data_IF_518544195042
#
_entry.id   IF_518544195042
#
_cell.length_a   1.000
_cell.length_b   1.000
_cell.length_c   1.000
_cell.angle_alpha   90.00
_cell.angle_beta   90.00
_cell.angle_gamma   90.00
#
_symmetry.space_group_name_H-M   'P 1'
#
loop_
_entity.id
_entity.type
_entity.pdbx_description
1 polymer ?
#
# COMPACT_ATOMS: atom_id res chain seq x y z
N UNK A 1 5.88 13.06 2.93
CA UNK A 1 6.03 12.36 2.02
C UNK A 1 6.17 10.92 2.76
N UNK A 2 7.70 10.20 2.63
CA UNK A 2 8.09 8.74 3.30
C UNK A 2 7.29 8.19 4.31
N UNK A 3 6.90 9.22 5.31
CA UNK A 3 6.36 8.27 6.85
C UNK A 3 4.80 8.35 6.12
N UNK A 4 4.37 9.21 5.81
CA UNK A 4 2.85 8.88 5.82
C UNK A 4 2.31 7.62 4.59
N UNK A 5 3.24 7.49 3.41
CA UNK A 5 3.80 6.25 2.33
C UNK A 5 3.90 5.34 3.57
N UNK A 6 4.64 4.86 4.36
CA UNK A 6 4.92 4.05 5.38
C UNK A 6 3.48 3.84 6.33
N UNK A 7 2.58 4.91 6.87
CA UNK A 7 1.95 4.23 7.52
C UNK A 7 0.42 3.94 6.74
N UNK A 8 0.42 4.79 5.55
CA UNK A 8 -1.11 3.99 4.74
C UNK A 8 -0.14 2.23 4.57
N UNK A 9 0.99 1.79 3.86
CA UNK A 9 1.29 0.53 3.68
C UNK A 9 0.97 -0.53 5.14
N UNK A 10 1.13 0.09 6.24
CA UNK A 10 0.90 -0.26 7.39
C UNK A 10 -0.47 -0.79 7.35
N UNK A 11 -1.70 0.17 7.17
CA UNK A 11 -3.08 -0.15 6.78
C UNK A 11 -3.23 -1.24 5.95
N UNK A 12 -2.16 -1.33 5.12
CA UNK A 12 -2.42 -2.27 4.15
C UNK A 12 -2.60 -3.52 4.30
N UNK A 13 -1.13 -3.57 5.11
CA UNK A 13 -1.14 -5.22 5.66
C UNK A 13 -1.75 -5.71 7.03
N UNK A 14 -2.74 -4.69 7.60
CA UNK A 14 -3.78 -5.26 8.74
C UNK A 14 -5.42 -5.48 8.53
N UNK A 15 -5.16 -5.29 6.87
CA UNK A 15 -6.17 -5.83 6.42
C UNK A 15 -7.00 -7.14 5.91
N UNK A 16 -7.82 -7.50 6.95
CA UNK A 16 -8.30 -9.28 7.22
C UNK A 16 -9.14 -9.45 6.04
N UNK A 17 -8.92 -9.99 4.98
CA UNK A 17 -9.15 -10.97 3.86
C UNK A 17 -10.30 -12.47 4.01
N UNK A 18 -9.71 -12.78 5.17
CA UNK A 18 -11.14 -13.55 5.95
C UNK A 18 -11.42 -13.86 6.76
N UNK A 19 -12.40 -14.18 7.02
CA UNK A 19 -13.43 -14.05 8.27
C UNK A 19 -13.78 -15.47 8.78
N UNK A 20 -13.08 -15.87 9.87
CA UNK A 20 -12.98 -17.57 10.52
C UNK A 20 -14.47 -17.06 11.34
N UNK A 21 -15.20 -16.29 11.25
CA UNK A 21 -16.50 -16.37 12.50
C UNK A 21 -16.06 -16.48 14.02
N UNK A 22 -17.15 -16.76 14.82
CA UNK A 22 -17.21 -17.09 16.15
C UNK A 22 -17.87 -18.26 16.71
N UNK A 23 -18.96 -18.30 15.59
CA UNK A 23 -19.92 -19.85 15.30
C UNK A 23 -20.21 -20.14 14.02
N UNK A 24 -20.75 -21.02 14.67
CA UNK A 24 -20.58 -22.35 13.38
C UNK A 24 -21.65 -21.62 12.33
N UNK A 25 -21.17 -21.59 11.09
CA UNK A 25 -22.17 -21.09 10.04
C UNK A 25 -22.67 -22.06 9.07
N UNK A 26 -23.61 -22.19 8.84
CA UNK A 26 -24.54 -22.65 7.21
C UNK A 26 -22.95 -22.55 5.87
N UNK A 27 -22.97 -23.37 5.03
CA UNK A 27 -21.88 -23.16 4.09
C UNK A 27 -22.11 -21.66 3.13
N UNK A 28 -23.12 -21.66 2.73
CA UNK A 28 -23.62 -20.27 1.82
C UNK A 28 -23.75 -19.07 2.29
N UNK A 29 -24.28 -19.17 3.65
CA UNK A 29 -23.41 -17.95 4.73
C UNK A 29 -22.06 -17.81 5.13
N UNK A 30 -21.38 -18.84 5.05
CA UNK A 30 -19.86 -18.43 5.21
C UNK A 30 -19.50 -17.92 3.99
N UNK A 31 -19.76 -18.19 2.46
CA UNK A 31 -19.70 -17.43 1.35
C UNK A 31 -19.82 -16.50 1.03
N UNK A 32 -20.72 -16.22 1.67
CA UNK A 32 -21.64 -15.04 1.59
C UNK A 32 -20.80 -13.94 2.21
N UNK A 33 -20.34 -13.81 3.23
CA UNK A 33 -19.46 -13.49 4.39
C UNK A 33 -18.40 -13.82 3.98
N UNK A 34 -17.36 -13.98 3.23
CA UNK A 34 -16.34 -14.43 2.86
C UNK A 34 -16.22 -13.14 1.84
N UNK A 35 -17.25 -13.31 0.40
CA UNK A 35 -17.66 -12.55 -0.64
C UNK A 35 -17.65 -11.21 -0.24
N UNK A 36 -18.69 -10.79 0.80
CA UNK A 36 -18.43 -9.35 1.42
C UNK A 36 -17.46 -8.65 1.86
N UNK A 37 -16.76 -9.67 2.93
CA UNK A 37 -15.30 -9.01 3.24
C UNK A 37 -14.41 -9.00 2.35
N UNK A 38 -13.92 -9.67 1.07
CA UNK A 38 -13.05 -9.84 -0.13
C UNK A 38 -13.55 -8.80 -0.86
N UNK A 39 -15.06 -8.21 -0.87
CA UNK A 39 -15.10 -6.98 -1.53
C UNK A 39 -15.05 -5.85 -0.64
N UNK A 40 -14.97 -5.29 0.32
CA UNK A 40 -14.83 -4.69 1.24
C UNK A 40 -13.19 -4.11 1.13
N UNK A 41 -12.30 -5.58 1.46
CA UNK A 41 -11.29 -5.51 1.40
C UNK A 41 -10.60 -4.74 0.09
N UNK A 42 -11.36 -5.03 -1.28
CA UNK A 42 -10.82 -4.78 -2.16
C UNK A 42 -11.21 -3.16 -2.70
N UNK A 43 -12.31 -2.26 -1.93
CA UNK A 43 -12.89 -1.05 -1.52
C UNK A 43 -11.30 -0.17 -0.66
N UNK A 44 -10.82 -1.17 0.04
CA UNK A 44 -10.41 -0.37 1.30
C UNK A 44 -8.82 -0.19 0.22
N UNK A 45 -8.11 -1.11 -0.72
CA UNK A 45 -7.15 -1.41 -1.32
C UNK A 45 -7.03 -0.39 -2.42
N UNK A 46 -8.36 -0.04 -3.08
CA UNK A 46 -8.52 1.16 -4.01
C UNK A 46 -8.25 2.46 -2.94
N UNK A 47 -8.72 2.49 -2.36
CA UNK A 47 -9.01 3.84 -1.60
C UNK A 47 -7.22 3.79 -1.15
N UNK A 48 -6.38 3.24 -0.69
CA UNK A 48 -5.16 3.32 -0.08
C UNK A 48 -4.23 3.95 -1.21
N UNK A 49 -4.70 2.90 -1.83
CA UNK A 49 -3.62 2.98 -3.47
C UNK A 49 -3.88 4.53 -4.36
N UNK A 50 -4.81 5.12 -4.17
CA UNK A 50 -5.61 6.51 -4.46
C UNK A 50 -5.19 7.82 -3.40
N UNK A 51 -4.17 7.41 -1.95
CA UNK A 51 -4.02 7.98 -1.22
C UNK A 51 -2.68 8.14 -1.53
N UNK A 52 -1.95 6.90 -1.95
CA UNK A 52 -0.48 6.55 -2.19
C UNK A 52 -0.21 7.24 -3.25
N UNK A 53 -0.90 6.94 -4.21
CA UNK A 53 -0.21 8.31 -5.47
C UNK A 53 -0.49 9.42 -4.89
N UNK A 54 -1.57 9.82 -4.39
CA UNK A 54 -1.75 11.96 -4.30
C UNK A 54 -0.54 12.27 -3.45
N UNK A 55 -0.30 11.05 -2.45
CA UNK A 55 1.23 11.12 -1.57
C UNK A 55 2.21 10.97 -2.67
N UNK A 56 2.76 10.65 -3.22
CA UNK A 56 3.44 10.43 -4.58
C UNK A 56 3.72 11.37 -5.65
N UNK A 57 2.39 11.98 -6.07
CA UNK A 57 1.95 12.82 -6.70
C UNK A 57 2.09 14.19 -5.71
N UNK A 58 2.05 14.70 -4.87
CA UNK A 58 2.73 15.43 -4.08
C UNK A 58 4.05 15.82 -4.18
N UNK A 59 4.64 14.81 -4.05
CA UNK A 59 6.30 14.86 -3.48
C UNK A 59 6.84 15.24 -4.78
N UNK A 60 6.40 14.46 -5.71
CA UNK A 60 6.67 14.68 -7.05
C UNK A 60 7.27 16.15 -7.84
N UNK A 61 5.44 16.71 -7.59
CA UNK A 61 5.13 18.33 -7.52
C UNK A 61 6.38 19.41 -6.67
N UNK A 62 6.71 18.57 -4.78
CA UNK A 62 6.85 19.77 -4.29
C UNK A 62 9.02 20.01 -4.86
N UNK A 63 8.99 18.72 -5.19
CA UNK A 63 10.61 18.37 -5.86
C UNK A 63 10.74 18.90 -6.97
N UNK A 64 9.67 19.10 -7.80
CA UNK A 64 9.96 19.88 -9.21
C UNK A 64 9.94 21.19 -8.86
N UNK A 65 8.77 21.51 -8.00
CA UNK A 65 8.74 23.29 -7.68
C UNK A 65 9.89 23.77 -7.30
N UNK A 66 10.48 23.04 -6.06
CA UNK A 66 11.93 22.96 -5.95
C UNK A 66 12.83 23.06 -6.78
N UNK A 67 12.86 22.82 -7.88
CA UNK A 67 14.26 22.76 -8.96
C UNK A 67 13.84 24.00 -9.64
N UNK A 68 12.36 24.32 -10.12
CA UNK A 68 12.19 25.78 -10.59
C UNK A 68 12.49 26.90 -9.77
N UNK A 69 11.95 27.41 -8.84
CA UNK A 69 12.09 27.97 -7.84
C UNK A 69 13.73 28.40 -7.70
N UNK A 70 14.90 27.16 -7.75
CA UNK A 70 16.11 27.55 -7.61
C UNK A 70 16.79 27.81 -9.17
N UNK A 71 15.71 27.39 -10.28
CA UNK A 71 16.67 28.07 -11.33
C UNK A 71 16.15 29.39 -11.40
N UNK A 72 14.51 29.66 -11.18
CA UNK A 72 14.44 31.30 -11.07
C UNK A 72 15.61 32.14 -10.66
N UNK A 73 16.05 31.73 -9.27
CA UNK A 73 16.73 32.13 -8.60
C UNK A 73 18.17 32.47 -8.86
N UNK A 74 18.52 31.33 -9.78
CA UNK A 74 19.75 31.03 -10.17
C UNK A 74 20.29 32.13 -11.69
N UNK A 75 19.21 32.87 -12.11
CA UNK A 75 18.74 33.91 -13.38
C UNK A 75 18.65 35.52 -12.90
N UNK A 76 18.23 35.06 -11.94
CA UNK A 76 17.88 36.71 -11.37
C UNK A 76 19.29 37.52 -10.54
N UNK A 77 20.07 36.14 -10.08
CA UNK A 77 21.45 36.82 -9.06
C UNK A 77 22.76 37.04 -9.94
N UNK A 78 22.22 36.54 -11.48
CA UNK A 78 23.49 37.10 -12.48
C UNK A 78 23.07 38.55 -12.94
N UNK A 79 21.99 39.36 -13.08
CA UNK A 79 21.93 40.56 -13.65
C UNK A 79 21.82 41.78 -12.00
N UNK A 80 21.64 41.20 -10.83
CA UNK A 80 22.21 42.36 -9.67
C UNK A 80 23.62 42.96 -9.70
N UNK A 81 24.82 41.88 -10.61
CA UNK A 81 26.03 42.56 -9.89
C UNK A 81 26.50 43.55 -11.55
N UNK A 82 25.35 43.49 -12.63
CA UNK A 82 24.96 44.70 -13.09
C UNK A 82 24.66 46.29 -13.02
N UNK A 83 24.15 46.11 -12.09
CA UNK A 83 23.65 47.08 -11.52
C UNK A 83 23.74 47.88 -10.56
N UNK A 84 24.60 47.89 -9.76
CA UNK A 84 25.03 48.69 -8.49
C UNK A 84 25.72 49.66 -8.90
N UNK A 85 24.58 50.82 -8.98
CA UNK A 85 24.51 52.01 -9.45
C UNK A 85 23.43 52.70 -8.85
N UNK A 86 23.49 53.19 -7.64
CA UNK A 86 22.77 52.96 -6.91
C UNK A 86 21.36 52.86 -5.65
N UNK A 87 21.38 53.49 -4.39
CA UNK A 87 20.95 53.18 -3.57
C UNK A 87 20.03 52.19 -2.66
N UNK A 88 20.62 51.74 -1.84
CA UNK A 88 19.84 50.70 -0.38
C UNK A 88 20.70 49.66 0.02
N UNK A 89 21.47 50.09 1.69
CA UNK A 89 21.97 49.06 2.59
C UNK A 89 22.97 47.79 2.06
N UNK A 90 24.16 48.31 1.57
CA UNK A 90 25.57 47.92 1.81
C UNK A 90 25.48 46.25 2.40
N UNK A 91 24.74 44.91 2.01
CA UNK A 91 24.75 43.56 2.70
C UNK A 91 26.44 43.71 2.36
N UNK A 92 27.23 42.99 3.28
CA UNK A 92 28.52 42.58 3.40
C UNK A 92 29.01 41.50 2.48
N UNK A 93 30.36 41.75 1.90
CA UNK A 93 30.70 40.99 0.55
C UNK A 93 30.51 39.37 1.05
N UNK A 94 30.75 39.37 2.72
CA UNK A 94 31.20 37.93 3.27
C UNK A 94 29.53 37.59 3.09
N UNK A 95 28.45 38.24 3.27
CA UNK A 95 27.17 37.64 3.39
C UNK A 95 26.32 37.68 2.18
N UNK A 96 27.00 38.29 0.96
CA UNK A 96 26.52 37.75 -0.34
C UNK A 96 27.03 36.55 -0.64
N UNK A 97 28.35 36.38 -0.45
CA UNK A 97 29.39 35.19 -1.05
C UNK A 97 28.60 34.04 -0.13
N UNK A 98 28.86 34.43 1.10
CA UNK A 98 27.62 32.96 1.53
C UNK A 98 26.69 32.78 1.29
N UNK A 99 25.28 33.66 0.57
CA UNK A 99 24.09 33.88 0.03
C UNK A 99 24.21 32.78 -1.12
N UNK A 100 25.56 33.35 -2.08
CA UNK A 100 25.54 32.29 -3.14
C UNK A 100 26.31 30.90 -3.38
N UNK A 101 27.14 30.69 -2.42
CA UNK A 101 27.52 29.50 -2.22
C UNK A 101 26.17 28.52 -1.38
N UNK A 102 25.55 28.79 -0.33
CA UNK A 102 24.45 28.63 -0.19
C UNK A 102 22.89 28.01 -1.02
N UNK A 103 23.04 28.88 -1.70
CA UNK A 103 22.35 28.97 -3.38
C UNK A 103 22.46 27.94 -3.85
N UNK A 104 23.91 27.67 -4.29
CA UNK A 104 24.33 27.05 -5.31
C UNK A 104 24.06 25.33 -4.76
N UNK A 105 24.00 25.47 -3.41
CA UNK A 105 24.50 24.24 -2.43
C UNK A 105 22.55 23.61 -2.69
N UNK A 106 21.95 24.22 -2.76
CA UNK A 106 20.30 24.05 -2.36
C UNK A 106 19.98 23.98 -3.83
N UNK A 107 20.88 24.23 -5.37
CA UNK A 107 20.31 24.02 -6.12
C UNK A 107 20.83 22.76 -6.33
N UNK A 108 22.28 22.42 -6.05
CA UNK A 108 22.49 20.87 -6.89
C UNK A 108 21.80 19.95 -6.10
N UNK A 109 21.30 20.46 -4.48
CA UNK A 109 20.66 19.63 -3.74
C UNK A 109 18.91 18.75 -4.43
N UNK A 110 18.14 20.06 -4.98
CA UNK A 110 17.75 20.11 -5.24
C UNK A 110 17.46 19.50 -7.22
N UNK A 111 18.27 19.48 -7.54
CA UNK A 111 18.57 18.59 -9.05
C UNK A 111 19.00 17.05 -8.25
N UNK A 112 19.55 16.72 -7.45
CA UNK A 112 19.93 15.33 -6.57
C UNK A 112 18.17 14.69 -6.76
N UNK A 113 17.35 15.70 -5.86
CA UNK A 113 16.02 14.85 -5.66
C UNK A 113 15.17 14.86 -6.63
N UNK A 114 15.24 15.54 -7.82
CA UNK A 114 14.94 15.28 -8.72
C UNK A 114 15.26 14.22 -9.19
N UNK A 115 16.37 14.00 -9.46
CA UNK A 115 17.12 13.12 -10.56
C UNK A 115 16.74 11.56 -9.79
N UNK A 116 16.16 11.40 -8.38
CA UNK A 116 15.84 10.30 -7.61
C UNK A 116 13.93 10.26 -7.63
N UNK A 117 13.23 11.14 -8.16
CA UNK A 117 12.10 10.88 -8.33
C UNK A 117 12.01 9.61 -9.10
N UNK A 118 12.25 9.10 -9.86
CA UNK A 118 11.86 7.78 -11.02
C UNK A 118 11.97 6.77 -10.02
N UNK A 119 13.41 6.61 -9.32
CA UNK A 119 13.79 5.49 -8.08
C UNK A 119 12.31 5.29 -6.96
N UNK A 120 11.96 6.99 -6.49
CA UNK A 120 11.10 6.81 -5.50
C UNK A 120 10.22 6.38 -5.85
N UNK A 121 9.11 6.73 -7.04
CA UNK A 121 8.06 6.10 -7.81
C UNK A 121 8.04 4.57 -7.75
N UNK A 122 9.11 3.67 -8.35
CA UNK A 122 9.49 2.34 -8.14
C UNK A 122 9.05 1.96 -6.49
N UNK A 123 9.97 2.61 -5.87
CA UNK A 123 9.87 2.21 -4.97
C UNK A 123 8.52 2.11 -4.11
N UNK A 124 7.66 3.18 -4.37
CA UNK A 124 6.42 2.96 -3.59
C UNK A 124 5.53 1.59 -4.24
N UNK A 125 5.48 2.08 -5.41
CA UNK A 125 4.86 0.07 -6.39
C UNK A 125 5.06 -0.92 -5.79
N UNK A 126 6.48 -0.94 -5.67
CA UNK A 126 7.05 -1.86 -5.06
C UNK A 126 6.84 -2.77 -3.68
N UNK A 127 6.73 -1.44 -2.77
CA UNK A 127 6.99 -1.40 -1.18
C UNK A 127 4.97 -2.15 -1.33
N UNK A 128 4.22 -1.33 -2.07
CA UNK A 128 2.41 -1.31 -2.02
C UNK A 128 2.10 -2.97 -3.08
N UNK A 129 2.88 -3.28 -3.56
CA UNK A 129 2.49 -4.96 -4.39
C UNK A 129 3.33 -5.55 -3.06
N UNK A 130 4.53 -5.39 -2.51
CA UNK A 130 4.79 -6.39 -1.48
C UNK A 130 3.95 -6.53 -0.57
N UNK A 131 3.07 -5.16 -0.07
CA UNK A 131 2.37 -5.38 1.36
C UNK A 131 1.03 -6.04 0.67
N UNK A 132 0.97 -6.13 -0.15
CA UNK A 132 -0.29 -6.93 -0.88
C UNK A 132 -0.26 -8.26 -1.15
N UNK A 133 1.13 -8.72 -1.10
CA UNK A 133 1.70 -10.30 -1.46
C UNK A 133 1.61 -10.86 0.03
N UNK A 134 2.37 -10.04 0.72
CA UNK A 134 2.16 -10.33 2.09
C UNK A 134 1.40 -10.64 2.72
N UNK A 135 0.35 -10.01 2.76
CA UNK A 135 -1.06 -10.02 3.15
C UNK A 135 -1.92 -11.47 3.13
N UNK A 136 -1.52 -11.39 1.26
CA UNK A 136 -2.23 -12.85 1.28
C UNK A 136 -1.70 -13.79 1.79
N UNK A 137 -0.40 -13.81 1.24
CA UNK A 137 0.15 -15.09 2.01
C UNK A 137 -0.03 -15.36 3.92
N UNK A 138 -0.18 -13.96 4.55
CA UNK A 138 -0.01 -14.16 5.88
C UNK A 138 -2.12 -14.54 5.82
N UNK A 139 -2.88 -14.23 5.22
CA UNK A 139 -4.06 -14.92 5.36
C UNK A 139 -4.39 -16.08 4.70
N UNK A 140 -3.18 -16.72 3.95
CA UNK A 140 -3.78 -18.28 3.60
C UNK A 140 -2.61 -19.10 4.51
N UNK A 141 -1.51 -18.35 5.53
CA UNK A 141 -1.42 -19.09 6.60
C UNK A 141 -2.12 -19.30 8.01
N UNK A 142 -2.41 -17.87 8.18
CA UNK A 142 -3.69 -18.15 9.49
C UNK A 142 -5.00 -19.16 8.51
N UNK A 143 -5.63 -19.20 7.54
CA UNK A 143 -6.03 -20.00 7.09
C UNK A 143 -5.64 -21.66 7.25
N UNK A 144 -4.97 -22.03 6.60
CA UNK A 144 -4.26 -23.26 6.65
C UNK A 144 -3.84 -23.54 8.56
N UNK A 145 -3.44 -22.53 9.62
CA UNK A 145 -3.45 -22.82 10.89
C UNK A 145 -4.92 -23.14 11.26
N UNK A 146 -6.04 -22.50 10.85
CA UNK A 146 -6.94 -22.63 11.35
C UNK A 146 -7.93 -24.13 11.27
N UNK A 147 -7.32 -24.30 9.75
CA UNK A 147 -7.49 -25.77 9.04
C UNK A 147 -6.72 -26.81 9.78
N UNK A 148 -5.57 -26.80 10.59
CA UNK A 148 -4.42 -27.50 11.33
C UNK A 148 -4.66 -27.82 12.29
N UNK A 149 -5.27 -26.71 12.85
CA UNK A 149 -5.51 -26.65 14.81
C UNK A 149 -6.31 -27.62 15.31
N UNK A 150 -5.75 -28.77 15.64
CA UNK A 150 -6.94 -30.08 16.58
C UNK A 150 -7.52 -29.53 17.79
N UNK A 151 -7.02 -28.26 18.16
CA UNK A 151 -7.25 -27.77 19.63
C UNK A 151 -8.33 -27.31 20.58
N UNK A 152 -9.52 -26.82 19.28
CA UNK A 152 -10.94 -26.64 19.74
C UNK A 152 -11.85 -26.91 18.41
N UNK A 153 -12.60 -28.23 18.65
CA UNK A 153 -13.92 -28.96 17.93
C UNK A 153 -14.83 -28.35 17.63
N UNK A 154 -14.93 -26.29 17.67
CA UNK A 154 -15.28 -25.42 17.48
C UNK A 154 -15.11 -24.89 15.89
N UNK A 155 -13.48 -24.99 15.34
CA UNK A 155 -13.30 -24.03 14.00
C UNK A 155 -13.18 -25.66 12.88
N UNK A 156 -14.09 -26.31 12.62
CA UNK A 156 -14.33 -27.17 11.18
C UNK A 156 -15.65 -27.41 10.84
N UNK A 157 -15.00 -28.01 9.73
CA UNK A 157 -16.45 -28.56 9.12
C UNK A 157 -17.27 -29.82 9.68
N UNK A 158 -18.89 -29.23 10.34
CA UNK A 158 -19.34 -30.18 10.88
C UNK A 158 -20.38 -30.81 9.78
N UNK A 159 -20.30 -32.14 9.44
CA UNK A 159 -21.01 -33.09 8.56
C UNK A 159 -21.93 -33.93 9.49
N UNK A 160 -22.74 -33.88 8.74
CA UNK A 160 -24.17 -34.92 8.97
C UNK A 160 -24.15 -35.87 8.48
N UNK A 161 -24.07 -37.18 9.22
CA UNK A 161 -24.20 -38.33 8.71
C UNK A 161 -25.69 -39.04 9.24
N UNK A 162 -25.81 -39.70 7.90
CA UNK A 162 -27.35 -40.10 7.39
C UNK A 162 -27.53 -41.28 7.08
N UNK A 163 -27.72 -42.68 7.96
CA UNK A 163 -28.47 -43.88 7.43
C UNK A 163 -29.37 -44.52 6.76
N UNK A 164 -29.49 -44.64 5.69
CA UNK A 164 -30.60 -45.12 4.77
C UNK A 164 -30.16 -46.44 4.23
N UNK A 165 -31.21 -47.06 3.58
CA UNK A 165 -31.28 -48.26 3.12
C UNK A 165 -30.75 -48.33 2.19
N UNK A 166 -30.20 -47.46 1.44
CA UNK A 166 -29.57 -47.58 0.25
C UNK A 166 -27.24 -47.20 1.10
N UNK A 167 -27.50 -46.89 1.83
CA UNK A 167 -26.46 -46.86 2.80
C UNK A 167 -25.83 -45.69 3.49
N UNK A 168 -24.74 -45.33 3.58
CA UNK A 168 -24.40 -44.18 5.00
C UNK A 168 -24.39 -42.73 3.49
N UNK A 169 -24.80 -41.84 3.95
CA UNK A 169 -24.59 -40.45 3.13
C UNK A 169 -23.96 -39.36 4.28
N UNK A 170 -23.26 -38.73 3.68
CA UNK A 170 -22.47 -37.51 4.60
C UNK A 170 -23.09 -36.25 3.53
N UNK A 171 -23.73 -35.33 4.62
CA UNK A 171 -24.03 -33.89 4.04
C UNK A 171 -23.53 -33.14 4.82
N UNK A 172 -22.16 -32.13 4.35
CA UNK A 172 -21.98 -31.59 3.29
C UNK A 172 -21.14 -33.42 2.87
N UNK A 173 -20.56 -33.82 1.92
CA UNK A 173 -19.07 -34.55 1.50
C UNK A 173 -17.88 -34.01 1.62
N UNK A 174 -16.71 -34.64 1.08
CA UNK A 174 -15.77 -34.71 1.01
C UNK A 174 -15.80 -33.19 -0.06
N UNK A 175 -16.13 -34.08 -0.86
CA UNK A 175 -15.95 -33.17 -2.00
C UNK A 175 -16.36 -31.88 -2.26
N UNK A 176 -17.78 -31.74 -1.69
CA UNK A 176 -18.17 -30.13 -1.01
C UNK A 176 -17.57 -29.65 -0.16
N UNK A 177 -16.92 -30.15 0.52
CA UNK A 177 -15.48 -29.36 1.40
C UNK A 177 -14.69 -28.75 0.65
N UNK A 178 -13.56 -29.88 -0.27
CA UNK A 178 -12.96 -29.35 -1.28
C UNK A 178 -13.50 -28.45 -2.06
N UNK A 179 -14.61 -28.33 -2.98
CA UNK A 179 -14.95 -27.61 -3.67
C UNK A 179 -15.15 -25.97 -3.23
N UNK A 180 -15.28 -26.29 -2.17
CA UNK A 180 -15.86 -24.48 -0.90
C UNK A 180 -14.39 -24.30 -0.65
N UNK A 181 -13.38 -24.79 -0.54
CA UNK A 181 -12.19 -24.73 -0.15
C UNK A 181 -11.64 -24.04 -1.78
N UNK A 182 -11.28 -24.99 -2.72
CA UNK A 182 -10.98 -24.33 -3.68
C UNK A 182 -11.73 -23.11 -4.33
N UNK A 183 -13.06 -22.78 -4.28
CA UNK A 183 -13.69 -21.69 -4.43
C UNK A 183 -13.00 -20.43 -3.92
N UNK A 184 -12.38 -21.05 -2.63
CA UNK A 184 -11.78 -19.59 -1.77
C UNK A 184 -10.03 -19.43 -1.97
N UNK A 185 -9.75 -20.11 -2.64
CA UNK A 185 -8.64 -19.97 -3.29
C UNK A 185 -8.15 -19.72 -4.60
N UNK A 186 -8.97 -20.42 -5.47
CA UNK A 186 -9.21 -20.20 -6.96
C UNK A 186 -10.09 -18.96 -7.37
N UNK A 187 -10.40 -18.15 -6.68
CA UNK A 187 -11.17 -17.09 -7.55
C UNK A 187 -9.85 -16.08 -8.10
N UNK A 188 -8.85 -16.65 -8.87
CA UNK A 188 -7.39 -15.85 -8.99
C UNK A 188 -7.77 -16.07 -10.66
N UNK A 189 -9.29 -15.88 -10.66
CA UNK A 189 -9.60 -15.44 -12.84
C UNK A 189 -9.56 -13.72 -13.29
N UNK A 190 -8.71 -13.05 -12.36
CA UNK A 190 -8.21 -11.50 -12.34
C UNK A 190 -6.46 -11.89 -13.16
N UNK A 191 -6.08 -12.18 -14.45
CA UNK A 191 -5.64 -11.66 -14.97
C UNK A 191 -6.27 -10.58 -15.94
#
# INVERSE_FOLDING_TARGET
GVLKLKDQMFEVENVELINFGSRTMKRDEFNDAQTEKRQAAAKHFDACMEQVQEIVRSVCLDVTNLVANAEESDQQGDGFMAGFSNSGKFKSMVEAKKEETDRRRMHRRAKQEKSMLPSFIRLADYIMVESMVSLTLKAENDFLAVLLEDQNRKSGFETTVQFNEEGTTFSPTCADIKAMIAGMTDENDFL
#
